data_IF_533102481048
#
_entry.id   IF_533102481048
#
_cell.length_a   1.000
_cell.length_b   1.000
_cell.length_c   1.000
_cell.angle_alpha   90.00
_cell.angle_beta   90.00
_cell.angle_gamma   90.00
#
_symmetry.space_group_name_H-M   'P 1'
#
loop_
_entity.id
_entity.type
_entity.pdbx_description
1 polymer ?
#
# COMPACT_ATOMS: atom_id res chain seq x y z
N UNK A 1 4.78 -4.91 31.50
CA UNK A 1 4.97 -4.79 29.89
C UNK A 1 3.63 -5.58 29.40
N UNK A 2 3.26 -5.36 28.22
CA UNK A 2 2.54 -6.10 27.96
C UNK A 2 3.57 -6.71 26.46
N UNK A 3 3.93 -8.09 26.75
CA UNK A 3 5.00 -8.72 25.79
C UNK A 3 4.57 -8.55 24.36
N UNK A 4 4.93 -8.07 23.32
CA UNK A 4 4.30 -8.41 21.72
C UNK A 4 4.51 -9.62 21.33
N UNK A 5 3.72 -10.18 20.51
CA UNK A 5 3.55 -11.57 20.13
C UNK A 5 4.74 -11.63 19.18
N UNK A 6 5.75 -12.48 19.79
CA UNK A 6 6.71 -13.28 19.07
C UNK A 6 6.17 -13.23 17.68
N UNK A 7 7.42 -12.47 16.35
CA UNK A 7 7.03 -12.74 15.21
C UNK A 7 7.13 -14.43 14.75
N UNK A 8 6.70 -14.48 14.05
CA UNK A 8 7.07 -16.25 13.51
C UNK A 8 8.26 -16.32 12.44
N UNK A 9 8.79 -17.25 12.06
CA UNK A 9 9.46 -17.23 11.33
C UNK A 9 9.74 -18.53 10.65
N UNK A 10 9.99 -18.81 9.55
CA UNK A 10 10.16 -20.61 8.82
C UNK A 10 11.97 -20.21 9.11
N UNK A 11 12.32 -22.12 9.05
CA UNK A 11 13.87 -22.16 10.14
C UNK A 11 15.01 -21.85 8.74
N UNK A 12 14.42 -21.18 7.23
CA UNK A 12 15.20 -20.67 6.21
C UNK A 12 15.27 -19.27 6.39
N UNK A 13 14.57 -19.00 6.83
CA UNK A 13 14.20 -17.64 6.91
C UNK A 13 15.79 -16.82 7.21
N UNK A 14 15.71 -15.38 6.72
CA UNK A 14 17.39 -14.89 6.77
C UNK A 14 16.50 -14.41 8.20
N UNK A 15 17.29 -13.73 8.93
CA UNK A 15 17.54 -12.82 10.16
C UNK A 15 16.69 -13.68 11.56
N UNK A 16 17.05 -15.18 12.06
CA UNK A 16 16.40 -15.14 12.65
C UNK A 16 16.94 -15.27 14.32
N UNK A 17 16.08 -14.64 15.02
CA UNK A 17 16.38 -14.03 16.64
C UNK A 17 16.13 -14.89 17.46
N UNK A 18 16.49 -14.65 18.68
CA UNK A 18 16.52 -15.14 20.21
C UNK A 18 15.30 -15.33 20.24
N UNK A 19 14.04 -14.26 20.59
CA UNK A 19 12.52 -13.95 20.61
C UNK A 19 11.79 -14.27 19.76
N UNK A 20 12.15 -14.78 18.67
CA UNK A 20 11.19 -15.16 17.36
C UNK A 20 10.94 -16.87 17.75
N UNK A 21 9.28 -17.35 17.21
CA UNK A 21 8.99 -18.53 17.15
C UNK A 21 8.86 -18.85 16.03
N UNK A 22 10.59 -20.01 15.83
CA UNK A 22 10.41 -20.21 14.65
C UNK A 22 9.20 -22.14 14.75
N UNK A 23 8.34 -21.77 13.01
CA UNK A 23 7.35 -22.65 12.64
C UNK A 23 8.16 -23.93 12.20
N UNK A 24 7.90 -25.51 12.23
CA UNK A 24 8.45 -26.18 12.17
C UNK A 24 7.98 -26.80 10.79
N UNK A 25 8.99 -27.19 10.07
CA UNK A 25 8.45 -27.65 8.70
C UNK A 25 7.28 -28.57 8.25
N UNK A 26 6.68 -29.30 9.09
CA UNK A 26 5.79 -30.16 9.46
C UNK A 26 4.50 -29.17 8.88
N UNK A 27 4.35 -27.72 9.52
CA UNK A 27 3.17 -26.73 9.00
C UNK A 27 3.53 -26.44 7.28
N UNK A 28 4.68 -26.76 7.00
CA UNK A 28 4.56 -27.07 5.19
C UNK A 28 3.94 -27.93 4.44
N UNK A 29 3.46 -28.43 5.57
CA UNK A 29 2.61 -29.39 4.83
C UNK A 29 1.82 -29.23 2.87
N UNK A 30 1.64 -27.92 2.82
CA UNK A 30 1.63 -27.62 1.35
C UNK A 30 2.31 -27.62 0.46
N UNK A 31 3.54 -27.21 1.02
CA UNK A 31 4.30 -26.52 0.11
C UNK A 31 5.71 -27.62 -0.27
N UNK A 32 5.64 -28.72 0.85
CA UNK A 32 6.66 -29.09 0.44
C UNK A 32 6.27 -30.39 -0.37
N UNK A 33 7.21 -30.83 -1.50
CA UNK A 33 6.90 -31.55 -2.46
C UNK A 33 6.08 -31.20 -3.90
N UNK A 34 5.50 -29.94 -3.44
CA UNK A 34 5.04 -28.93 -4.58
C UNK A 34 5.40 -28.49 -5.61
N UNK A 35 5.41 -28.17 -6.76
CA UNK A 35 6.19 -27.13 -7.55
C UNK A 35 5.92 -25.66 -7.23
N UNK A 36 6.51 -25.42 -6.53
CA UNK A 36 5.88 -24.14 -6.65
C UNK A 36 6.35 -22.78 -7.71
N UNK A 37 5.59 -22.20 -8.19
CA UNK A 37 5.61 -21.55 -9.05
C UNK A 37 5.76 -19.62 -8.49
N UNK A 38 6.85 -19.21 -8.15
CA UNK A 38 7.28 -18.09 -7.82
C UNK A 38 6.84 -16.44 -8.73
N UNK A 39 5.64 -16.27 -8.53
CA UNK A 39 5.58 -14.71 -9.82
C UNK A 39 5.56 -14.21 -9.21
N UNK A 40 5.68 -13.02 -10.12
CA UNK A 40 5.47 -11.70 -9.50
C UNK A 40 4.38 -11.29 -8.91
N UNK A 41 5.22 -10.32 -8.34
CA UNK A 41 3.58 -9.45 -6.98
C UNK A 41 2.95 -9.35 -8.34
N UNK A 42 1.46 -9.54 -8.84
CA UNK A 42 0.77 -8.49 -9.56
C UNK A 42 0.41 -7.47 -8.45
N UNK A 43 0.41 -6.48 -8.71
CA UNK A 43 0.40 -5.06 -8.10
C UNK A 43 -1.17 -4.76 -8.20
N UNK A 44 -1.79 -5.65 -8.69
CA UNK A 44 -3.35 -5.46 -9.23
C UNK A 44 -3.77 -4.07 -10.07
N UNK A 45 -5.31 -4.04 -9.70
CA UNK A 45 -5.52 -3.13 -10.80
C UNK A 45 -5.59 -1.26 -9.40
N UNK A 46 -4.43 -1.48 -9.14
CA UNK A 46 -4.47 -0.39 -7.42
C UNK A 46 -3.96 0.64 -8.31
N UNK A 47 -4.73 1.80 -8.97
CA UNK A 47 -4.24 2.86 -9.82
C UNK A 47 -5.03 4.06 -9.29
N UNK A 48 -4.15 5.43 -9.13
CA UNK A 48 -4.83 6.54 -9.36
C UNK A 48 -4.61 7.37 -10.82
N UNK A 49 -5.40 8.06 -11.34
CA UNK A 49 -5.36 9.15 -12.51
C UNK A 49 -3.68 9.38 -12.10
N UNK A 50 -3.07 9.33 -14.02
CA UNK A 50 -2.16 10.32 -13.81
C UNK A 50 -1.85 11.89 -13.39
N UNK A 51 -2.51 12.71 -13.32
CA UNK A 51 -3.05 14.44 -13.10
C UNK A 51 -2.37 13.94 -11.70
N UNK A 52 -2.76 12.96 -10.66
CA UNK A 52 -3.22 13.14 -9.04
C UNK A 52 -1.64 13.67 -8.62
N UNK A 53 -1.41 14.52 -7.59
CA UNK A 53 -0.05 15.46 -7.48
C UNK A 53 -0.14 14.58 -6.38
N UNK A 54 0.97 14.71 -6.35
CA UNK A 54 2.50 14.11 -5.07
C UNK A 54 2.44 14.98 -4.25
N UNK A 55 3.18 15.25 -2.90
CA UNK A 55 4.00 16.01 -2.10
C UNK A 55 5.66 15.62 -2.17
N UNK A 56 6.27 16.07 -2.70
CA UNK A 56 7.55 15.26 -3.15
C UNK A 56 8.45 16.51 -2.23
N UNK A 57 9.60 16.03 -1.42
CA UNK A 57 10.97 17.21 -1.34
C UNK A 57 11.44 17.86 -2.23
N UNK A 58 10.90 17.40 -3.49
CA UNK A 58 11.15 18.53 -4.51
C UNK A 58 10.01 19.33 -5.10
N UNK A 59 9.25 19.42 -4.05
CA UNK A 59 8.13 20.29 -4.47
C UNK A 59 6.94 19.40 -5.24
N UNK A 60 5.85 19.99 -5.19
CA UNK A 60 4.47 19.08 -5.89
C UNK A 60 4.54 18.77 -7.53
N UNK A 61 4.57 17.26 -7.49
CA UNK A 61 4.77 16.72 -9.13
C UNK A 61 3.46 15.47 -9.08
N UNK A 62 3.01 15.35 -10.16
CA UNK A 62 2.50 14.71 -10.46
C UNK A 62 2.87 13.14 -10.67
N UNK A 63 1.85 12.21 -10.33
CA UNK A 63 2.26 10.54 -10.80
C UNK A 63 2.45 10.89 -12.41
N UNK A 64 2.13 10.58 -13.21
CA UNK A 64 2.58 11.00 -14.35
C UNK A 64 4.32 11.73 -14.61
N UNK A 65 4.40 12.59 -13.94
CA UNK A 65 5.58 13.27 -14.29
C UNK A 65 6.94 12.40 -13.49
N UNK A 66 6.37 11.86 -12.61
CA UNK A 66 7.41 10.98 -11.67
C UNK A 66 7.57 10.08 -11.94
N UNK A 67 6.45 9.43 -12.98
CA UNK A 67 6.94 8.42 -13.71
C UNK A 67 7.69 8.73 -15.09
N UNK A 68 7.38 9.75 -15.67
CA UNK A 68 8.49 10.01 -16.93
C UNK A 68 9.60 10.67 -16.76
N UNK A 69 9.92 11.31 -15.65
CA UNK A 69 10.96 11.79 -15.25
C UNK A 69 11.93 10.80 -14.44
N UNK A 70 11.38 9.38 -14.27
CA UNK A 70 12.22 8.49 -13.56
C UNK A 70 12.34 8.66 -12.35
N UNK A 71 11.29 9.72 -11.20
CA UNK A 71 11.75 10.62 -10.28
C UNK A 71 12.03 9.41 -9.32
N UNK A 72 13.02 9.49 -8.47
CA UNK A 72 13.51 8.77 -7.62
C UNK A 72 13.78 9.42 -5.92
N UNK A 73 13.15 9.73 -5.89
CA UNK A 73 13.14 10.95 -4.53
C UNK A 73 12.76 10.84 -3.29
N UNK A 74 11.80 11.62 -2.66
CA UNK A 74 11.08 11.23 -1.06
C UNK A 74 9.76 12.03 -1.48
N UNK A 75 8.49 11.40 -1.49
CA UNK A 75 7.27 11.62 -1.16
C UNK A 75 6.86 11.54 0.12
N UNK A 76 5.81 12.78 0.47
CA UNK A 76 4.97 12.39 1.82
C UNK A 76 4.31 11.33 1.85
N UNK A 77 4.19 10.48 3.23
CA UNK A 77 3.41 8.82 3.45
C UNK A 77 3.16 9.34 4.95
N UNK A 78 2.19 8.81 4.95
CA UNK A 78 1.27 8.59 6.35
C UNK A 78 1.91 7.15 7.06
N UNK A 79 2.07 7.31 8.46
CA UNK A 79 2.32 6.46 9.38
C UNK A 79 1.44 6.19 10.02
N UNK A 80 0.73 4.98 9.60
CA UNK A 80 -0.41 4.44 10.35
C UNK A 80 -0.39 4.30 12.09
N UNK A 81 1.39 3.53 11.98
CA UNK A 81 0.99 3.14 13.63
C UNK A 81 1.62 4.09 14.64
N UNK A 82 2.04 5.41 14.28
CA UNK A 82 2.40 6.74 15.01
C UNK A 82 1.46 7.83 14.80
N UNK A 83 0.73 8.10 13.09
CA UNK A 83 -0.07 8.86 12.75
C UNK A 83 0.65 10.14 12.22
N UNK A 84 2.18 10.06 12.06
CA UNK A 84 2.57 11.12 11.68
C UNK A 84 2.81 10.79 10.24
N UNK A 85 3.00 12.45 9.82
CA UNK A 85 3.60 12.94 8.24
C UNK A 85 5.00 12.57 7.83
N UNK A 86 5.79 11.31 6.94
CA UNK A 86 6.97 10.97 7.03
C UNK A 86 7.55 10.74 5.50
N UNK A 87 8.67 11.37 5.27
CA UNK A 87 8.73 11.50 4.25
C UNK A 87 9.40 10.20 3.82
N UNK A 88 8.80 9.62 2.46
CA UNK A 88 9.70 7.60 2.16
C UNK A 88 9.93 8.01 0.76
N UNK A 89 11.00 7.03 1.05
CA UNK A 89 11.75 6.70 -1.02
C UNK A 89 10.87 6.26 -1.95
N UNK A 90 10.96 6.97 -3.17
CA UNK A 90 9.77 6.70 -4.10
C UNK A 90 10.91 5.35 -4.77
N UNK A 91 10.30 3.72 -4.40
CA UNK A 91 11.53 2.39 -5.00
C UNK A 91 11.11 2.52 -6.49
N UNK A 92 9.96 2.75 -6.87
CA UNK A 92 9.57 2.06 -8.23
C UNK A 92 7.96 2.90 -8.66
N UNK A 93 8.02 3.00 -10.00
CA UNK A 93 6.53 3.32 -10.44
C UNK A 93 6.18 2.43 -11.73
N UNK A 94 4.77 2.47 -11.95
CA UNK A 94 5.00 2.23 -13.70
C UNK A 94 2.92 2.63 -13.53
N UNK A 95 3.17 2.24 -14.92
CA UNK A 95 1.59 2.57 -15.57
C UNK A 95 1.13 1.44 -16.16
N UNK A 96 -0.03 1.18 -15.85
CA UNK A 96 -1.07 0.28 -16.18
C UNK A 96 -1.71 0.27 -17.80
N UNK A 97 -1.74 -0.68 -18.26
CA UNK A 97 -3.22 -0.25 -19.32
C UNK A 97 -4.80 -0.02 -18.57
N UNK A 98 -4.65 0.72 -19.27
CA UNK A 98 -6.26 1.46 -18.83
C UNK A 98 -7.46 0.74 -19.10
N UNK A 99 -7.78 -0.72 -18.36
CA UNK A 99 -8.95 -1.72 -18.63
C UNK A 99 -9.87 -1.51 -17.53
N UNK A 100 -9.62 -1.08 -16.47
CA UNK A 100 -10.28 -0.73 -14.97
C UNK A 100 -10.98 -0.33 -14.84
N UNK A 101 -12.64 -0.35 -14.05
CA UNK A 101 -13.83 0.77 -13.65
C UNK A 101 -12.75 1.89 -12.92
N UNK A 102 -13.27 3.16 -13.21
CA UNK A 102 -13.16 4.56 -12.26
C UNK A 102 -13.85 5.02 -11.47
N UNK A 103 -13.47 5.25 -10.07
CA UNK A 103 -14.31 5.95 -9.44
C UNK A 103 -13.84 7.37 -9.03
N UNK A 104 -14.73 8.49 -8.90
CA UNK A 104 -14.27 10.14 -8.27
C UNK A 104 -14.71 9.80 -6.94
N UNK A 105 -13.79 10.47 -6.11
CA UNK A 105 -13.96 10.11 -4.43
C UNK A 105 -14.06 12.09 -4.22
N UNK A 106 -14.96 12.23 -4.23
CA UNK A 106 -15.02 13.97 -3.66
C UNK A 106 -15.31 14.11 -2.19
N UNK A 107 -14.95 14.99 -1.57
CA UNK A 107 -14.71 15.43 -0.47
C UNK A 107 -15.38 16.16 0.36
N UNK A 108 -15.84 16.80 1.80
CA UNK A 108 -16.83 17.68 1.86
C UNK A 108 -16.39 19.50 1.81
N UNK A 109 -15.22 19.41 1.00
CA UNK A 109 -14.26 20.75 0.61
C UNK A 109 -14.54 20.83 -0.98
N UNK A 110 -14.98 19.54 -1.86
CA UNK A 110 -15.24 19.70 -3.25
C UNK A 110 -13.49 19.32 -3.79
N UNK A 111 -12.82 18.85 -3.27
CA UNK A 111 -11.63 18.11 -3.33
C UNK A 111 -11.87 16.82 -3.90
N UNK A 112 -11.48 16.42 -5.31
CA UNK A 112 -11.76 14.94 -6.00
C UNK A 112 -10.25 14.02 -6.02
N UNK A 113 -10.37 13.15 -6.12
CA UNK A 113 -9.49 12.06 -6.28
C UNK A 113 -10.04 11.31 -7.01
N UNK A 114 -9.87 10.81 -8.52
CA UNK A 114 -9.77 9.75 -9.46
C UNK A 114 -8.80 8.50 -9.12
N UNK A 115 -9.26 7.45 -9.06
CA UNK A 115 -8.79 5.89 -8.35
C UNK A 115 -9.48 4.96 -9.50
N UNK A 116 -9.21 3.86 -9.60
CA UNK A 116 -9.32 2.69 -10.26
C UNK A 116 -10.37 2.18 -8.57
N UNK A 117 -11.14 0.99 -9.17
CA UNK A 117 -12.29 0.62 -8.15
C UNK A 117 -11.96 -0.65 -6.98
N UNK A 118 -10.34 -1.05 -7.50
CA UNK A 118 -9.85 -1.83 -6.76
C UNK A 118 -8.87 -1.44 -5.84
N UNK A 119 -8.43 -0.01 -5.71
CA UNK A 119 -7.54 0.06 -4.96
C UNK A 119 -7.83 0.77 -3.87
N UNK A 120 -7.30 0.71 -2.70
CA UNK A 120 -7.17 0.45 -1.68
C UNK A 120 -6.69 2.02 -0.58
N UNK A 121 -8.09 2.10 0.16
CA UNK A 121 -7.90 3.59 1.30
C UNK A 121 -8.07 2.83 2.27
N UNK A 122 -7.14 4.09 3.37
CA UNK A 122 -7.82 3.66 4.47
C UNK A 122 -8.47 4.30 5.17
N UNK A 123 -9.45 3.20 6.53
CA UNK A 123 -10.77 3.83 6.88
C UNK A 123 -9.98 3.70 8.65
N UNK A 124 -10.07 5.00 9.10
CA UNK A 124 -9.50 5.30 10.32
C UNK A 124 -10.34 4.68 10.90
N UNK A 125 -11.57 4.64 11.20
CA UNK A 125 -12.84 4.43 11.97
C UNK A 125 -12.90 3.12 12.19
N UNK A 126 -12.43 2.15 11.08
CA UNK A 126 -12.48 0.79 11.08
C UNK A 126 -11.01 -0.01 11.38
N UNK A 127 -10.32 1.20 11.32
CA UNK A 127 -8.04 0.36 11.31
C UNK A 127 -8.53 -0.79 10.14
N UNK A 128 -8.63 -0.43 9.27
CA UNK A 128 -8.39 -1.21 7.82
C UNK A 128 -8.69 -0.17 6.59
N UNK A 129 -8.25 -1.32 5.58
CA UNK A 129 -8.27 -1.08 4.15
C UNK A 129 -9.26 -1.60 3.97
N UNK A 130 -9.99 -0.63 2.77
CA UNK A 130 -10.98 -1.09 1.61
C UNK A 130 -10.72 -0.71 0.41
N UNK A 131 -11.45 -1.19 -0.40
CA UNK A 131 -11.05 -1.65 -2.06
C UNK A 131 -12.34 0.21 -1.93
N UNK A 132 -12.15 0.77 -2.66
CA UNK A 132 -12.55 2.05 -3.57
C UNK A 132 -14.35 1.72 -3.95
N UNK A 133 -14.74 0.57 -4.56
CA UNK A 133 -15.93 0.05 -4.98
C UNK A 133 -16.74 -0.28 -3.65
N UNK A 134 -15.92 -0.85 -2.32
CA UNK A 134 -16.26 -1.05 -1.04
C UNK A 134 -17.19 -0.10 -0.58
N UNK A 135 -16.63 1.42 -0.48
CA UNK A 135 -16.89 2.84 0.35
C UNK A 135 -18.58 2.93 0.29
N UNK A 136 -18.69 4.01 0.83
CA UNK A 136 -19.61 4.53 1.03
C UNK A 136 -20.50 5.54 1.44
N UNK A 137 -21.17 6.41 0.82
CA UNK A 137 -20.97 8.01 1.13
C UNK A 137 -21.42 7.96 2.81
N UNK A 138 -20.38 8.95 3.23
CA UNK A 138 -20.28 9.16 4.70
C UNK A 138 -18.95 8.71 5.50
N UNK A 139 -18.31 7.53 4.87
CA UNK A 139 -17.65 7.00 4.78
C UNK A 139 -15.75 7.45 5.12
N UNK A 140 -15.60 7.80 6.06
CA UNK A 140 -14.11 8.71 6.61
C UNK A 140 -12.89 8.25 6.09
N UNK A 141 -12.47 7.96 5.24
CA UNK A 141 -10.58 7.69 4.74
C UNK A 141 -10.31 8.91 5.43
N UNK A 142 -8.79 8.79 5.40
CA UNK A 142 -7.65 9.16 5.57
C UNK A 142 -7.23 9.92 4.42
N UNK A 143 -7.79 11.10 4.36
CA UNK A 143 -7.51 12.55 3.51
C UNK A 143 -6.87 13.50 4.50
N UNK A 144 -5.74 13.85 4.11
CA UNK A 144 -4.89 15.25 4.78
C UNK A 144 -6.08 16.74 4.78
N UNK A 145 -6.51 16.59 6.47
CA UNK A 145 -6.99 17.97 6.42
C UNK A 145 -6.11 18.84 6.66
#
# INVERSE_FOLDING_TARGET
MKKYPRTLHFQFSPEIHADDKVISLKYLGNFLQREIIITEKLDGANCVDGDTILNTSAGEKTIREIHETNYRGLVESYNISNGEIEFRQILNSFIATDNDEWYEIEDTEGNCLKVTEEHLVYLPELNCYRKVKELKEGDKILLKS
#
